data_IF_701533074268
#
_entry.id   IF_701533074268
#
_cell.length_a   1.000
_cell.length_b   1.000
_cell.length_c   1.000
_cell.angle_alpha   90.00
_cell.angle_beta   90.00
_cell.angle_gamma   90.00
#
_symmetry.space_group_name_H-M   'P 1'
#
loop_
_entity.id
_entity.type
_entity.pdbx_description
1 polymer ?
#
# COMPACT_ATOMS: atom_id res chain seq x y z
N UNK A 1 19.53 -10.05 -20.50
CA UNK A 1 19.97 -10.66 -19.17
C UNK A 1 20.55 -11.60 -18.78
N UNK A 2 21.61 -11.96 -18.52
CA UNK A 2 22.51 -12.70 -17.78
C UNK A 2 21.69 -13.17 -16.49
N UNK A 3 21.25 -14.05 -15.86
CA UNK A 3 20.56 -14.44 -14.47
C UNK A 3 20.95 -13.42 -12.80
N UNK A 4 22.36 -12.61 -13.25
CA UNK A 4 22.67 -12.12 -12.07
C UNK A 4 22.39 -10.60 -12.48
N UNK A 5 22.13 -10.14 -13.75
CA UNK A 5 21.72 -8.81 -14.39
C UNK A 5 20.41 -8.61 -13.70
N UNK A 6 19.40 -9.80 -14.39
CA UNK A 6 17.93 -9.68 -14.23
C UNK A 6 17.39 -9.75 -12.60
N UNK A 7 18.33 -10.44 -11.70
CA UNK A 7 18.28 -9.92 -10.24
C UNK A 7 18.53 -8.75 -10.07
N UNK A 8 19.54 -7.86 -10.30
CA UNK A 8 19.66 -6.82 -10.00
C UNK A 8 19.30 -5.52 -10.60
N UNK A 9 18.45 -6.10 -11.87
CA UNK A 9 17.35 -5.21 -12.55
C UNK A 9 15.84 -5.61 -11.59
N UNK A 10 15.84 -6.32 -11.11
CA UNK A 10 14.60 -7.12 -10.21
C UNK A 10 14.45 -5.59 -9.26
N UNK A 11 16.01 -5.73 -8.10
CA UNK A 11 15.89 -5.35 -7.13
C UNK A 11 15.57 -3.36 -7.34
N UNK A 12 16.67 -2.89 -8.26
CA UNK A 12 16.74 -1.85 -8.98
C UNK A 12 14.89 -1.29 -9.20
N UNK A 13 14.20 -2.09 -9.81
CA UNK A 13 12.79 -1.72 -10.18
C UNK A 13 11.61 -1.77 -9.07
N UNK A 14 11.95 -2.30 -7.76
CA UNK A 14 11.54 -2.62 -6.42
C UNK A 14 12.26 -1.64 -6.01
N UNK A 15 13.39 -1.27 -5.72
CA UNK A 15 13.41 -0.34 -5.11
C UNK A 15 12.97 1.40 -5.75
N UNK A 16 12.72 1.69 -7.39
CA UNK A 16 12.35 2.89 -7.83
C UNK A 16 10.18 2.28 -7.35
N UNK A 17 10.18 1.62 -7.93
CA UNK A 17 8.50 0.89 -6.91
C UNK A 17 8.48 2.05 -5.25
N UNK A 18 8.91 1.53 -4.88
CA UNK A 18 9.47 1.72 -3.28
C UNK A 18 9.18 3.48 -3.12
N UNK A 19 10.25 3.80 -3.67
CA UNK A 19 10.59 5.91 -4.10
C UNK A 19 9.57 6.23 -4.54
N UNK A 20 9.05 5.92 -5.65
CA UNK A 20 8.08 6.41 -6.40
C UNK A 20 7.17 6.45 -5.41
N UNK A 21 6.61 5.63 -4.64
CA UNK A 21 5.13 5.34 -3.95
C UNK A 21 5.40 6.45 -2.46
N UNK A 22 6.87 6.41 -2.18
CA UNK A 22 6.53 7.71 -0.95
C UNK A 22 6.66 8.65 -1.37
N UNK A 23 7.47 9.09 -2.39
CA UNK A 23 7.56 10.21 -2.93
C UNK A 23 6.10 10.89 -3.12
N UNK A 24 5.10 10.25 -4.06
CA UNK A 24 4.21 10.20 -4.33
C UNK A 24 2.84 10.41 -2.99
N UNK A 25 2.91 9.90 -2.03
CA UNK A 25 2.34 9.83 -0.55
C UNK A 25 2.53 11.20 0.04
N UNK A 26 3.68 11.50 -0.35
CA UNK A 26 4.40 12.59 0.51
C UNK A 26 3.95 13.89 -0.15
N UNK A 27 3.96 13.67 -1.73
CA UNK A 27 3.48 14.55 -2.28
C UNK A 27 1.76 15.34 -2.19
N UNK A 28 0.87 14.34 -2.15
CA UNK A 28 -0.21 14.07 -1.76
C UNK A 28 -0.76 14.63 -0.07
N UNK A 29 -0.13 14.68 0.61
CA UNK A 29 0.14 14.63 2.64
C UNK A 29 0.57 16.56 2.73
N UNK A 30 1.64 16.77 1.24
CA UNK A 30 2.03 17.84 1.23
C UNK A 30 1.06 19.01 0.60
N UNK A 31 0.18 18.27 -0.37
CA UNK A 31 -0.65 19.04 -1.23
C UNK A 31 -0.29 19.40 -2.26
N UNK A 32 1.07 18.85 -3.13
CA UNK A 32 1.52 18.74 -4.18
C UNK A 32 1.20 18.33 -5.56
N UNK A 33 0.43 16.96 -4.88
CA UNK A 33 0.08 16.28 -5.81
C UNK A 33 -2.13 15.87 -5.46
N UNK A 34 -2.26 15.81 -6.41
CA UNK A 34 -4.05 15.33 -6.53
C UNK A 34 -4.10 14.07 -5.56
N UNK A 35 -5.37 13.96 -5.00
CA UNK A 35 -5.29 12.62 -4.21
C UNK A 35 -6.13 11.52 -5.20
N UNK A 36 -6.86 12.45 -6.49
CA UNK A 36 -7.52 11.79 -7.24
C UNK A 36 -6.62 10.69 -7.92
N UNK A 37 -5.62 10.63 -7.77
CA UNK A 37 -4.94 9.36 -8.64
C UNK A 37 -4.90 8.35 -7.75
N UNK A 38 -5.32 8.15 -6.54
CA UNK A 38 -5.15 6.95 -5.51
C UNK A 38 -6.25 6.15 -5.99
N UNK A 39 -6.05 5.29 -7.04
CA UNK A 39 -7.62 4.46 -7.82
C UNK A 39 -7.75 3.37 -6.18
N UNK A 40 -9.29 3.35 -5.92
CA UNK A 40 -9.46 2.27 -5.00
C UNK A 40 -10.06 1.19 -6.00
N UNK A 41 -10.13 0.07 -4.63
CA UNK A 41 -9.91 -1.34 -5.21
C UNK A 41 -11.06 -1.68 -6.51
N UNK A 42 -12.14 -1.05 -6.73
CA UNK A 42 -12.66 -0.82 -8.45
C UNK A 42 -11.68 -0.52 -9.14
N UNK A 43 -11.28 0.85 -9.43
CA UNK A 43 -10.32 0.90 -9.95
C UNK A 43 -9.33 0.55 -10.05
N UNK A 44 -8.91 -0.31 -9.47
CA UNK A 44 -7.68 -1.30 -9.20
C UNK A 44 -7.89 -2.77 -10.42
N UNK A 45 -9.48 -3.21 -9.97
CA UNK A 45 -9.95 -4.16 -11.16
C UNK A 45 -9.89 -3.74 -12.37
N UNK A 46 -10.42 -2.60 -12.58
CA UNK A 46 -10.98 -2.03 -13.97
C UNK A 46 -9.43 -2.10 -15.07
N UNK A 47 -8.77 -1.28 -14.27
CA UNK A 47 -7.11 -1.13 -14.57
C UNK A 47 -6.39 -3.01 -14.84
N UNK A 48 -6.82 -3.76 -13.92
CA UNK A 48 -5.99 -5.36 -14.09
C UNK A 48 -6.81 -6.04 -15.35
N UNK A 49 -8.12 -5.68 -15.58
CA UNK A 49 -8.82 -6.41 -16.74
C UNK A 49 -8.46 -5.54 -17.90
N UNK A 50 -8.03 -4.13 -17.97
CA UNK A 50 -7.56 -3.62 -19.26
C UNK A 50 -5.82 -4.48 -19.54
N UNK A 51 -4.91 -4.14 -18.88
CA UNK A 51 -3.75 -4.98 -18.38
C UNK A 51 -3.42 -6.08 -18.73
N UNK A 52 -4.87 -6.77 -18.45
CA UNK A 52 -5.03 -8.62 -18.86
C UNK A 52 -5.00 -8.44 -20.70
N UNK A 53 -5.89 -7.76 -20.96
CA UNK A 53 -5.99 -7.49 -22.33
C UNK A 53 -4.99 -7.09 -23.11
N UNK A 54 -4.35 -6.24 -22.67
CA UNK A 54 -2.88 -6.12 -23.13
C UNK A 54 -1.59 -7.33 -23.13
N UNK A 55 -1.90 -8.56 -22.39
CA UNK A 55 -1.04 -9.25 -22.70
C UNK A 55 -0.49 -9.75 -21.08
N UNK A 56 0.69 -10.98 -20.95
CA UNK A 56 1.17 -11.27 -20.05
C UNK A 56 2.07 -10.63 -19.53
N UNK A 57 2.90 -9.97 -20.37
CA UNK A 57 4.26 -9.50 -20.07
C UNK A 57 3.56 -8.03 -18.98
N UNK A 58 2.30 -6.81 -19.23
CA UNK A 58 2.02 -6.27 -19.52
C UNK A 58 1.45 -6.06 -17.76
N UNK A 59 0.97 -7.54 -17.31
CA UNK A 59 0.37 -8.27 -16.21
C UNK A 59 1.11 -8.50 -15.01
N UNK A 60 2.01 -9.22 -15.66
CA UNK A 60 3.28 -9.16 -14.50
C UNK A 60 3.93 -8.08 -14.21
N UNK A 61 4.17 -6.95 -14.93
CA UNK A 61 4.40 -5.69 -14.51
C UNK A 61 3.32 -5.07 -13.54
N UNK A 62 2.25 -5.40 -14.22
CA UNK A 62 1.14 -4.87 -12.73
C UNK A 62 1.08 -5.53 -11.74
N UNK A 63 1.14 -6.67 -11.81
CA UNK A 63 1.37 -7.95 -10.36
C UNK A 63 2.38 -6.93 -9.62
N UNK A 64 4.07 -6.74 -10.46
CA UNK A 64 4.76 -6.88 -9.58
C UNK A 64 4.78 -5.18 -8.69
N UNK A 65 4.16 -4.39 -9.42
CA UNK A 65 3.76 -3.23 -8.61
C UNK A 65 2.73 -3.20 -7.44
N UNK A 66 1.59 -3.81 -7.93
CA UNK A 66 0.65 -3.71 -7.03
C UNK A 66 1.52 -4.91 -5.51
N UNK A 67 1.87 -5.79 -6.14
CA UNK A 67 2.84 -6.50 -4.75
C UNK A 67 3.85 -5.73 -3.63
N UNK A 68 4.96 -4.88 -4.56
CA UNK A 68 5.76 -4.06 -3.86
C UNK A 68 5.04 -2.86 -3.48
N UNK A 69 4.02 -2.63 -3.59
CA UNK A 69 2.84 -1.34 -2.82
C UNK A 69 2.42 -1.77 -2.18
N UNK A 70 1.79 -2.93 -1.88
CA UNK A 70 0.91 -3.51 -0.74
C UNK A 70 2.18 -3.65 0.30
N UNK A 71 3.45 -4.39 -0.17
CA UNK A 71 4.67 -4.71 0.56
C UNK A 71 4.76 -3.72 1.37
N UNK A 72 5.20 -2.57 1.08
CA UNK A 72 5.53 -1.16 1.31
C UNK A 72 4.13 -0.75 2.27
N UNK A 73 3.04 -0.86 1.97
CA UNK A 73 2.17 -0.30 3.15
C UNK A 73 1.95 -1.16 4.29
N UNK A 74 2.11 -2.67 4.07
CA UNK A 74 1.98 -3.27 5.33
C UNK A 74 3.91 -3.45 6.12
N UNK A 75 4.64 -2.40 5.58
CA UNK A 75 5.38 -2.44 6.67
C UNK A 75 5.55 -0.73 7.21
N UNK A 76 3.99 -0.36 7.01
CA UNK A 76 3.84 1.33 8.01
C UNK A 76 3.28 0.94 9.56
N UNK A 77 3.36 2.02 10.09
CA UNK A 77 3.45 1.24 11.35
C UNK A 77 2.16 1.43 12.01
N UNK A 78 0.83 0.55 11.42
CA UNK A 78 -0.26 0.65 11.44
C UNK A 78 -0.38 -1.08 12.56
N UNK A 79 -1.25 -0.60 13.74
CA UNK A 79 -1.25 -1.73 14.14
C UNK A 79 -1.77 -3.01 13.82
N UNK A 80 -2.68 -3.17 12.54
CA UNK A 80 -3.39 -4.40 11.72
C UNK A 80 -2.23 -4.78 10.75
N UNK A 81 -1.25 -4.19 10.45
CA UNK A 81 -0.28 -4.28 9.49
C UNK A 81 0.94 -5.08 10.23
N UNK A 82 1.72 -5.79 9.50
CA UNK A 82 2.96 -6.21 9.96
C UNK A 82 3.94 -5.22 10.50
N UNK A 83 4.24 -3.83 10.41
CA UNK A 83 4.88 -2.94 10.45
C UNK A 83 4.29 -2.44 12.22
N UNK A 84 3.02 -2.32 12.12
CA UNK A 84 2.51 -2.57 13.50
C UNK A 84 3.00 -3.17 14.84
N UNK A 85 3.77 -4.55 14.35
CA UNK A 85 4.18 -5.38 15.26
C UNK A 85 5.59 -4.47 15.27
N UNK A 86 6.43 -4.76 14.18
CA UNK A 86 7.68 -3.92 14.28
C UNK A 86 7.66 -2.74 15.19
N UNK A 87 6.60 -1.93 14.99
CA UNK A 87 6.88 -0.43 15.99
C UNK A 87 6.74 -0.95 17.55
N UNK A 88 5.57 -1.41 18.20
CA UNK A 88 5.19 -2.28 18.94
C UNK A 88 7.30 -3.12 19.75
N UNK A 89 7.90 -3.88 19.13
CA UNK A 89 8.74 -4.31 19.27
C UNK A 89 9.91 -3.20 19.30
N UNK A 90 9.89 -1.93 18.58
CA UNK A 90 10.69 -1.00 18.77
C UNK A 90 10.26 -0.12 20.41
N UNK A 91 9.42 0.28 20.22
CA UNK A 91 8.70 0.45 21.75
C UNK A 91 9.65 -0.26 22.65
N UNK A 92 9.31 -1.46 22.89
CA UNK A 92 10.10 -2.51 23.58
C UNK A 92 10.93 -2.32 23.61
N UNK A 93 11.58 -2.20 22.67
CA UNK A 93 13.32 -2.30 22.79
C UNK A 93 14.13 -0.65 23.45
N UNK A 94 13.22 0.72 23.35
CA UNK A 94 13.42 1.57 23.76
C UNK A 94 12.88 1.30 25.24
N UNK A 95 11.56 1.14 25.59
CA UNK A 95 11.23 1.19 27.29
C UNK A 95 11.80 -0.20 27.32
N UNK A 96 12.08 -1.29 27.48
CA UNK A 96 12.73 -2.74 28.10
C UNK A 96 11.41 -3.32 28.60
N UNK A 97 9.89 -2.81 27.89
CA UNK A 97 8.87 -3.10 28.70
C UNK A 97 8.04 -3.71 27.68
N UNK A 98 7.43 -5.00 27.79
CA UNK A 98 6.19 -5.11 26.80
C UNK A 98 5.01 -4.35 26.75
N UNK A 99 4.77 -4.26 25.35
CA UNK A 99 3.24 -2.70 25.04
C UNK A 99 2.18 -3.59 25.56
N UNK A 100 1.47 -3.36 26.42
CA UNK A 100 0.25 -3.88 27.08
C UNK A 100 -0.59 -4.42 25.90
N UNK A 101 -1.38 -5.67 26.06
CA UNK A 101 -2.37 -6.45 25.69
C UNK A 101 -3.51 -4.99 25.12
N UNK A 102 -3.75 -4.35 26.20
CA UNK A 102 -5.18 -3.42 26.09
C UNK A 102 -4.51 -2.08 25.23
N UNK A 103 -3.48 -1.80 24.78
CA UNK A 103 -2.96 -0.68 23.74
C UNK A 103 -2.56 -1.76 22.45
N UNK A 104 -2.49 -2.72 22.37
CA UNK A 104 -2.16 -3.36 21.56
C UNK A 104 -3.82 -3.53 20.47
N UNK A 105 -5.05 -4.34 21.78
CA UNK A 105 -6.18 -4.56 21.38
C UNK A 105 -6.92 -3.27 20.95
N UNK A 106 -6.54 -1.93 21.09
CA UNK A 106 -6.96 -0.66 21.22
C UNK A 106 -6.55 -0.28 19.65
N UNK A 107 -5.12 -0.16 18.90
CA UNK A 107 -4.28 0.31 18.18
C UNK A 107 -5.24 -0.81 17.06
N UNK A 108 -5.44 -2.03 17.45
CA UNK A 108 -5.90 -2.99 16.01
C UNK A 108 -7.33 -2.36 15.96
N UNK A 109 -8.20 -2.02 16.93
CA UNK A 109 -9.69 -1.77 16.96
C UNK A 109 -9.53 -0.58 16.20
N UNK A 110 -8.93 0.74 16.14
CA UNK A 110 -8.90 1.55 15.66
C UNK A 110 -7.98 1.26 14.36
N UNK A 111 -7.04 0.37 13.79
CA UNK A 111 -6.31 0.31 12.65
C UNK A 111 -7.40 -0.60 11.53
N UNK A 112 -7.93 -1.20 12.33
CA UNK A 112 -9.41 -1.94 11.38
C UNK A 112 -10.62 -0.93 10.91
N UNK A 113 -11.17 -0.32 11.82
CA UNK A 113 -11.94 1.21 11.87
C UNK A 113 -11.38 1.72 10.50
N UNK A 114 -10.01 2.29 10.27
CA UNK A 114 -9.68 3.22 9.75
C UNK A 114 -9.92 2.88 8.54
N UNK A 115 -9.09 1.13 8.11
CA UNK A 115 -9.13 0.38 6.99
C UNK A 115 -10.55 0.03 6.29
N UNK A 116 -11.61 -0.17 7.17
CA UNK A 116 -12.70 0.20 6.55
C UNK A 116 -13.18 0.81 6.64
N UNK A 117 -13.35 2.42 6.69
CA UNK A 117 -13.50 3.43 6.75
C UNK A 117 -12.87 4.23 5.03
N UNK A 118 -11.52 3.72 4.99
CA UNK A 118 -10.91 4.01 3.47
C UNK A 118 -11.48 2.94 2.99
N UNK A 119 -11.78 1.74 2.87
CA UNK A 119 -12.65 0.84 1.71
C UNK A 119 -13.98 1.50 1.20
N UNK A 120 -14.40 1.99 2.56
CA UNK A 120 -16.20 2.46 2.02
C UNK A 120 -15.94 3.56 1.21
N UNK A 121 -15.13 4.51 1.92
CA UNK A 121 -14.82 5.91 0.97
C UNK A 121 -14.02 5.74 -0.40
N UNK A 122 -13.46 4.79 -0.58
CA UNK A 122 -12.53 4.94 -1.49
C UNK A 122 -13.29 3.84 -2.54
N UNK A 123 -14.23 3.25 -2.48
CA UNK A 123 -15.35 2.53 -3.02
C UNK A 123 -16.13 3.47 -3.58
N UNK A 124 -16.71 4.74 -2.70
CA UNK A 124 -17.89 5.60 -3.08
C UNK A 124 -17.16 6.48 -4.01
N UNK A 125 -16.12 6.64 -3.91
CA UNK A 125 -15.18 7.82 -4.78
C UNK A 125 -15.54 7.17 -5.52
N UNK A 126 -14.99 5.93 -5.91
CA UNK A 126 -14.38 4.90 -6.93
C UNK A 126 -15.91 5.07 -8.46
N UNK A 127 -17.36 4.65 -7.41
CA UNK A 127 -18.36 4.60 -8.11
C UNK A 127 -18.89 6.17 -8.52
N UNK A 128 -18.71 7.05 -7.84
CA UNK A 128 -18.97 8.97 -8.24
C UNK A 128 -18.28 8.90 -9.31
N UNK A 129 -16.82 8.36 -9.99
CA UNK A 129 -16.13 8.69 -10.67
C UNK A 129 -16.94 7.74 -11.94
N UNK A 130 -17.57 6.77 -11.91
CA UNK A 130 -17.82 6.18 -12.94
C UNK A 130 -19.63 6.63 -13.17
N UNK A 131 -20.31 7.26 -12.79
CA UNK A 131 -21.34 7.86 -12.64
C UNK A 131 -22.13 7.33 -12.55
N UNK A 132 -22.58 6.45 -11.17
CA UNK A 132 -23.30 5.93 -10.47
C UNK A 132 -24.39 6.50 -9.90
N UNK A 133 -23.62 7.99 -9.43
CA UNK A 133 -24.52 9.17 -8.67
C UNK A 133 -23.66 10.17 -8.86
#
# INVERSE_FOLDING_TARGET
LSIPEALMHGVGQTWFIITSTIDYISGVISGRESGDQIGGPVRIAQISGQVADMGLLPLINLIALLSTSIGLINLFPMPILDGGHLLYYGIEAITGKPVSERVQEIGAKLGIGFVLFLMVYSTWNDLTHLGLF
#
